data_IF_416912708947
#
_entry.id   IF_416912708947
#
_cell.length_a   1.000
_cell.length_b   1.000
_cell.length_c   1.000
_cell.angle_alpha   90.00
_cell.angle_beta   90.00
_cell.angle_gamma   90.00
#
_symmetry.space_group_name_H-M   'P 1'
#
loop_
_entity.id
_entity.type
_entity.pdbx_description
1 polymer ?
#
# COMPACT_ATOMS: atom_id res chain seq x y z
N UNK A 1 -21.34 59.62 7.02
CA UNK A 1 -20.66 58.66 5.87
C UNK A 1 -19.95 57.84 6.95
N UNK A 2 -20.16 56.78 6.76
CA UNK A 2 -19.77 55.37 7.82
C UNK A 2 -18.77 54.76 7.48
N UNK A 3 -17.94 54.73 7.03
CA UNK A 3 -16.83 53.78 5.99
C UNK A 3 -16.87 52.52 6.78
N UNK A 4 -17.78 51.44 6.32
CA UNK A 4 -17.53 49.67 6.46
C UNK A 4 -16.41 49.26 6.01
N UNK A 5 -14.93 49.31 7.39
CA UNK A 5 -14.07 48.27 6.89
C UNK A 5 -14.47 46.87 6.65
N UNK A 6 -14.53 46.12 5.92
CA UNK A 6 -14.60 44.64 5.51
C UNK A 6 -13.33 44.16 5.88
N UNK A 7 -13.65 43.25 6.69
CA UNK A 7 -12.10 42.30 6.88
C UNK A 7 -12.31 41.19 6.23
N UNK A 8 -11.15 41.47 5.15
CA UNK A 8 -11.08 40.47 4.12
C UNK A 8 -10.16 39.13 5.19
N UNK A 9 -10.67 38.07 5.79
CA UNK A 9 -10.08 36.81 6.22
C UNK A 9 -9.88 36.30 4.94
N UNK A 10 -8.32 35.88 4.94
CA UNK A 10 -7.51 35.28 3.94
C UNK A 10 -7.39 34.19 4.72
N UNK A 11 -7.63 32.77 4.13
CA UNK A 11 -7.81 31.97 4.44
C UNK A 11 -6.83 31.37 3.86
N UNK A 12 -5.63 30.69 4.25
CA UNK A 12 -4.34 30.36 3.88
C UNK A 12 -4.37 28.97 3.72
N UNK A 13 -4.60 28.44 2.46
CA UNK A 13 -4.78 26.91 1.83
C UNK A 13 -3.56 26.36 2.21
N UNK A 14 -2.77 26.03 3.11
CA UNK A 14 -1.87 25.12 3.17
C UNK A 14 -1.59 24.16 2.01
N UNK A 15 -0.94 24.76 1.26
CA UNK A 15 -0.95 23.30 0.28
C UNK A 15 0.17 21.84 1.08
N UNK A 16 -0.77 21.22 1.45
CA UNK A 16 -0.26 20.53 2.48
C UNK A 16 1.09 19.36 1.52
N UNK A 17 2.04 18.97 2.03
CA UNK A 17 3.17 19.25 0.91
C UNK A 17 3.13 17.25 1.15
N UNK A 18 3.15 16.58 0.67
CA UNK A 18 3.51 14.89 0.37
C UNK A 18 4.85 15.01 0.66
N UNK A 19 5.23 14.17 1.63
CA UNK A 19 6.64 14.09 2.15
C UNK A 19 7.36 13.09 1.97
N UNK A 20 8.52 12.64 1.37
CA UNK A 20 9.10 10.81 0.93
C UNK A 20 9.44 10.41 2.34
N UNK A 21 9.20 9.21 2.23
CA UNK A 21 9.69 8.22 3.07
C UNK A 21 10.40 6.98 2.49
N UNK A 22 10.99 6.16 3.54
CA UNK A 22 11.75 5.13 3.39
C UNK A 22 10.80 3.48 3.35
N UNK A 23 9.57 3.78 4.20
CA UNK A 23 8.82 2.26 4.24
C UNK A 23 7.54 2.79 4.40
N UNK A 24 5.97 2.09 4.04
CA UNK A 24 4.76 2.25 4.79
C UNK A 24 5.31 1.11 6.25
N UNK A 25 4.36 1.68 7.17
CA UNK A 25 4.69 1.45 8.99
C UNK A 25 4.07 0.60 9.47
N UNK A 26 4.08 -0.82 8.59
CA UNK A 26 3.59 -1.65 8.65
C UNK A 26 4.73 -2.50 8.76
N UNK A 27 4.07 -4.24 9.76
CA UNK A 27 5.36 -5.21 9.49
C UNK A 27 5.33 -5.82 8.22
N UNK A 28 6.71 -6.25 8.08
CA UNK A 28 7.34 -6.94 6.84
C UNK A 28 6.76 -8.26 6.57
N UNK A 29 5.95 -8.92 6.31
CA UNK A 29 5.65 -10.25 5.71
C UNK A 29 3.94 -10.27 5.52
N UNK A 30 3.30 -11.38 5.60
CA UNK A 30 2.12 -11.21 4.97
C UNK A 30 1.04 -10.37 5.59
N UNK A 31 -0.08 -10.31 4.47
CA UNK A 31 -1.60 -9.69 4.92
C UNK A 31 -2.40 -10.35 3.97
N UNK A 32 -3.37 -10.78 4.58
CA UNK A 32 -5.03 -11.53 4.24
C UNK A 32 -5.93 -10.55 4.37
N UNK A 33 -6.55 -10.08 3.36
CA UNK A 33 -7.80 -9.54 3.01
C UNK A 33 -8.32 -10.08 4.44
N UNK A 34 -9.51 -8.93 5.04
CA UNK A 34 -9.60 -9.12 6.20
C UNK A 34 -10.99 -9.62 6.03
N UNK A 35 -11.57 -9.87 5.43
CA UNK A 35 -12.58 -10.60 5.01
C UNK A 35 -12.59 -12.00 4.95
N UNK A 36 -11.51 -12.43 5.09
CA UNK A 36 -10.72 -14.08 4.88
C UNK A 36 -9.74 -14.40 5.97
N UNK A 37 -10.15 -15.89 6.38
CA UNK A 37 -9.27 -15.79 8.02
C UNK A 37 -7.46 -16.43 7.05
N UNK A 38 -6.92 -16.21 7.68
CA UNK A 38 -5.85 -16.63 7.42
C UNK A 38 -5.46 -17.97 7.04
N UNK A 39 -6.03 -19.09 7.43
CA UNK A 39 -5.43 -20.70 7.02
C UNK A 39 -6.80 -20.48 6.02
N UNK A 40 -7.08 -19.31 5.23
CA UNK A 40 -7.83 -20.06 3.99
C UNK A 40 -7.59 -18.81 2.65
N UNK A 41 -5.84 -17.98 3.06
CA UNK A 41 -5.66 -17.49 2.24
C UNK A 41 -5.68 -18.12 0.80
N UNK A 42 -5.87 -17.25 -0.20
CA UNK A 42 -5.41 -17.80 -1.92
C UNK A 42 -4.76 -16.44 -2.65
N UNK A 43 -4.04 -16.63 -3.01
CA UNK A 43 -3.37 -15.74 -4.32
C UNK A 43 -3.92 -14.74 -4.82
N UNK A 44 -5.70 -14.98 -4.59
CA UNK A 44 -6.57 -13.26 -5.02
C UNK A 44 -6.62 -12.61 -3.16
N UNK A 45 -5.99 -13.12 -2.16
CA UNK A 45 -6.57 -12.16 -1.17
C UNK A 45 -5.67 -12.16 -0.03
N UNK A 46 -4.25 -12.44 -0.59
CA UNK A 46 -2.73 -12.20 -0.23
C UNK A 46 -1.92 -11.36 -0.36
N UNK A 47 -0.84 -10.85 0.40
CA UNK A 47 0.19 -10.10 -0.38
C UNK A 47 1.11 -10.16 0.85
N UNK A 48 2.60 -9.85 -0.07
CA UNK A 48 3.75 -9.99 1.23
C UNK A 48 4.52 -8.53 0.79
N UNK A 49 4.92 -8.01 2.17
CA UNK A 49 4.92 -7.14 2.46
C UNK A 49 6.36 -6.73 2.52
N UNK A 50 7.69 -6.23 1.91
CA UNK A 50 9.08 -6.28 1.83
C UNK A 50 9.41 -4.84 2.16
N UNK A 51 8.78 -4.02 3.13
CA UNK A 51 9.13 -3.21 3.26
C UNK A 51 8.94 -2.04 2.51
N UNK A 52 8.97 -1.88 1.24
CA UNK A 52 8.94 -0.95 0.05
C UNK A 52 7.76 -1.19 -0.66
N UNK A 53 7.39 -2.32 -0.70
CA UNK A 53 6.18 -2.67 -1.85
C UNK A 53 5.46 -3.89 -1.35
N UNK A 54 4.48 -3.65 -1.88
CA UNK A 54 3.52 -4.99 -1.45
C UNK A 54 3.31 -5.61 -2.73
N UNK A 55 3.29 -7.05 -2.48
CA UNK A 55 3.26 -8.09 -3.99
C UNK A 55 1.86 -8.34 -4.50
N UNK A 56 1.69 -8.02 -5.54
CA UNK A 56 0.53 -7.89 -6.63
C UNK A 56 0.60 -9.36 -7.31
N UNK A 57 -0.25 -9.84 -7.25
CA UNK A 57 -0.83 -11.31 -8.32
C UNK A 57 -0.57 -10.74 -9.65
N UNK A 58 0.19 -11.56 -10.22
CA UNK A 58 0.32 -11.25 -11.92
C UNK A 58 1.43 -9.87 -12.63
N UNK A 59 1.59 -9.11 -11.12
CA UNK A 59 2.52 -8.15 -11.71
C UNK A 59 3.67 -8.14 -11.19
N UNK A 60 5.20 -8.26 -12.18
CA UNK A 60 6.13 -7.45 -11.64
C UNK A 60 6.27 -5.86 -11.37
N UNK A 61 6.50 -5.77 -10.22
CA UNK A 61 6.65 -4.40 -9.94
C UNK A 61 8.11 -4.08 -9.75
N UNK A 62 8.72 -2.74 -10.04
CA UNK A 62 10.04 -1.89 -9.40
C UNK A 62 10.17 -0.82 -9.36
N UNK A 63 11.15 -0.40 -8.66
CA UNK A 63 11.24 0.73 -8.69
C UNK A 63 10.42 1.62 -7.61
N UNK A 64 9.96 1.43 -6.56
CA UNK A 64 9.22 1.52 -5.72
C UNK A 64 9.53 3.14 -5.06
N UNK A 65 8.67 3.91 -4.75
CA UNK A 65 8.70 5.13 -4.97
C UNK A 65 7.51 6.01 -3.56
N UNK A 66 7.72 5.72 -2.28
CA UNK A 66 7.23 6.13 -1.21
C UNK A 66 6.87 7.74 -0.41
N UNK A 67 5.48 8.21 -0.62
CA UNK A 67 5.25 9.42 0.10
C UNK A 67 3.93 9.20 1.05
N UNK A 68 4.43 9.83 2.07
CA UNK A 68 3.49 10.03 3.24
C UNK A 68 2.47 11.59 2.60
N UNK A 69 1.39 11.43 2.56
CA UNK A 69 0.46 12.23 2.20
C UNK A 69 -0.19 12.82 3.44
N UNK A 70 -0.57 14.19 3.43
CA UNK A 70 -0.75 15.19 4.34
C UNK A 70 -1.94 14.56 5.17
N UNK A 71 -2.87 13.55 4.81
CA UNK A 71 -3.77 13.02 5.47
C UNK A 71 -3.14 11.97 6.47
N UNK A 72 -1.79 11.38 6.01
CA UNK A 72 -1.05 10.82 6.95
C UNK A 72 -1.29 9.10 6.39
N UNK A 73 -1.84 8.97 5.42
CA UNK A 73 -1.99 7.86 4.22
C UNK A 73 -0.33 7.96 3.65
N UNK A 74 -0.31 6.84 3.00
CA UNK A 74 0.87 6.28 2.25
C UNK A 74 0.77 6.55 1.17
N UNK A 75 1.44 6.84 -0.23
CA UNK A 75 0.91 6.46 -1.62
C UNK A 75 2.55 5.99 -1.87
N UNK A 76 2.47 4.24 -2.92
CA UNK A 76 3.50 4.15 -3.68
C UNK A 76 3.34 3.89 -4.94
N UNK A 77 4.21 4.68 -6.03
CA UNK A 77 4.43 4.42 -7.21
C UNK A 77 5.25 3.64 -7.29
N UNK A 78 5.30 2.62 -8.39
CA UNK A 78 5.70 1.73 -8.89
C UNK A 78 5.98 1.50 -10.31
N UNK A 79 7.03 0.77 -10.82
CA UNK A 79 7.11 0.36 -12.24
C UNK A 79 6.62 -1.01 -12.44
N UNK A 80 5.53 -1.12 -12.93
CA UNK A 80 4.87 -2.58 -13.10
C UNK A 80 4.95 -2.98 -14.33
N UNK A 81 4.69 -4.58 -14.45
CA UNK A 81 4.31 -5.18 -16.02
C UNK A 81 3.23 -6.05 -15.84
N UNK A 82 2.41 -6.60 -15.91
CA UNK A 82 1.93 -7.78 -16.75
C UNK A 82 2.47 -8.87 -16.30
N UNK A 83 2.47 -10.02 -16.22
CA UNK A 83 3.31 -10.89 -16.44
C UNK A 83 2.78 -12.33 -16.81
N UNK A 84 1.55 -12.45 -17.15
CA UNK A 84 0.21 -13.14 -17.56
C UNK A 84 0.92 -13.17 -19.34
N UNK A 85 0.42 -14.34 -20.05
CA UNK A 85 0.47 -14.25 -21.75
C UNK A 85 2.22 -14.18 -22.11
N UNK A 86 1.67 -12.83 -22.95
CA UNK A 86 2.86 -12.55 -23.63
C UNK A 86 3.60 -11.27 -22.76
N UNK A 87 3.48 -11.08 -21.55
CA UNK A 87 3.47 -10.11 -21.24
C UNK A 87 3.12 -8.63 -21.54
N UNK A 88 3.01 -7.67 -20.39
CA UNK A 88 2.48 -6.03 -20.78
C UNK A 88 3.87 -5.23 -20.77
N UNK A 89 3.11 -4.24 -21.18
CA UNK A 89 4.38 -3.25 -21.38
C UNK A 89 4.75 -2.90 -19.39
N UNK A 90 5.59 -2.13 -19.60
CA UNK A 90 6.22 -1.74 -18.41
C UNK A 90 5.26 -0.10 -17.89
N UNK A 91 4.50 0.18 -17.04
CA UNK A 91 3.44 1.50 -17.22
C UNK A 91 3.39 2.10 -15.59
N UNK A 92 3.86 3.08 -15.31
CA UNK A 92 3.33 3.50 -13.74
C UNK A 92 2.39 2.97 -12.82
N UNK A 93 2.17 2.19 -11.55
CA UNK A 93 1.10 2.14 -10.72
C UNK A 93 1.20 3.04 -9.55
N UNK A 94 0.30 3.78 -9.45
CA UNK A 94 -0.06 4.27 -8.15
C UNK A 94 -1.16 3.57 -7.15
N UNK A 95 -0.96 3.32 -5.98
CA UNK A 95 -1.54 2.81 -4.86
C UNK A 95 -1.52 3.64 -3.63
N UNK A 96 -3.03 4.29 -3.48
CA UNK A 96 -2.52 4.72 -1.89
C UNK A 96 -3.16 3.60 -0.64
N UNK A 97 -2.07 4.08 0.91
CA UNK A 97 -2.34 2.93 1.41
C UNK A 97 -3.33 4.18 2.87
N UNK A 98 -4.21 3.63 4.07
CA UNK A 98 -4.45 4.37 5.00
C UNK A 98 -3.72 2.89 5.96
N UNK A 99 -3.22 3.19 6.63
CA UNK A 99 -2.25 2.67 7.99
C UNK A 99 -3.10 2.79 9.64
N UNK A 100 -3.88 2.17 9.82
CA UNK A 100 -4.69 2.38 10.88
C UNK A 100 -3.86 1.82 11.90
N UNK A 101 -2.75 0.73 11.89
CA UNK A 101 -1.42 0.19 12.61
C UNK A 101 -0.44 -0.13 12.32
N UNK A 102 -0.05 -1.00 12.41
CA UNK A 102 1.44 -1.80 12.13
C UNK A 102 0.97 -3.22 11.67
N UNK A 103 -0.19 -3.62 11.91
CA UNK A 103 -0.39 -4.89 11.61
C UNK A 103 -1.59 -4.87 10.66
N UNK A 104 -2.21 -3.78 10.34
CA UNK A 104 -3.08 -3.22 9.15
C UNK A 104 -3.62 -2.18 8.40
N UNK A 105 -3.34 -1.94 7.14
CA UNK A 105 -3.74 -1.29 6.12
C UNK A 105 -4.80 -1.61 5.34
N UNK A 106 -5.35 -0.15 4.57
CA UNK A 106 -6.33 -0.54 3.95
C UNK A 106 -5.79 -0.08 2.23
N UNK A 107 -5.97 -0.65 1.19
CA UNK A 107 -5.48 -0.59 -0.26
C UNK A 107 -6.21 0.39 -0.33
N UNK A 108 -6.22 1.47 -1.55
CA UNK A 108 -7.07 2.37 -2.20
C UNK A 108 -6.99 2.55 -3.63
N UNK A 109 -7.41 1.60 -4.32
CA UNK A 109 -7.33 2.33 -6.03
C UNK A 109 -8.66 2.72 -6.74
N UNK A 110 -8.14 3.15 -8.09
CA UNK A 110 -9.39 3.66 -8.83
C UNK A 110 -11.16 2.59 -8.89
N UNK A 111 -10.46 1.20 -8.47
CA UNK A 111 -11.36 0.30 -8.76
C UNK A 111 -12.40 -0.15 -7.28
N UNK A 112 -11.47 0.03 -6.09
CA UNK A 112 -12.42 0.13 -5.15
C UNK A 112 -11.23 0.04 -3.94
N UNK A 113 -11.65 -0.04 -2.95
CA UNK A 113 -10.72 -0.51 -1.24
C UNK A 113 -10.92 -1.85 -0.80
N UNK A 114 -9.69 -2.26 -0.44
CA UNK A 114 -10.04 -3.37 0.23
C UNK A 114 -8.82 -3.57 1.77
N UNK A 115 -9.04 -3.83 3.04
CA UNK A 115 -8.75 -3.82 4.06
C UNK A 115 -7.94 -5.42 4.15
N UNK A 116 -6.55 -4.94 4.60
CA UNK A 116 -5.71 -6.25 4.90
C UNK A 116 -5.31 -6.26 6.63
N UNK A 117 -4.85 -7.18 7.25
CA UNK A 117 -4.76 -7.78 8.51
C UNK A 117 -3.41 -8.97 8.35
N UNK A 118 -1.98 -8.29 8.91
CA UNK A 118 -1.12 -9.35 9.23
C UNK A 118 -0.92 -10.35 9.37
N UNK A 119 -0.71 -11.83 9.07
CA UNK A 119 -0.85 -13.06 9.48
C UNK A 119 0.39 -13.77 9.26
N UNK A 120 0.45 -14.39 10.68
CA UNK A 120 1.64 -14.91 10.98
C UNK A 120 1.84 -16.18 9.70
N UNK A 121 3.14 -16.17 9.47
CA UNK A 121 3.10 -17.03 8.14
C UNK A 121 2.56 -18.56 8.72
N UNK A 122 2.96 -19.24 9.55
CA UNK A 122 2.76 -20.44 10.48
C UNK A 122 0.95 -20.32 10.06
N UNK A 123 0.34 -19.67 9.95
CA UNK A 123 -1.08 -19.62 9.76
C UNK A 123 -1.72 -20.03 8.75
N UNK A 124 -0.96 -19.54 7.76
CA UNK A 124 -1.16 -19.71 6.01
C UNK A 124 -0.97 -20.84 5.75
N UNK A 125 -2.04 -21.00 4.86
CA UNK A 125 -1.89 -22.21 3.93
C UNK A 125 -0.51 -22.45 2.92
N UNK A 126 -0.27 -23.98 2.07
CA UNK A 126 0.88 -23.96 1.44
C UNK A 126 0.35 -23.22 0.10
N UNK A 127 1.51 -22.51 -0.43
CA UNK A 127 3.04 -22.71 -0.05
C UNK A 127 3.39 -21.62 0.70
N UNK A 128 2.42 -20.71 1.20
CA UNK A 128 3.20 -19.48 1.85
C UNK A 128 3.56 -19.89 3.21
N UNK A 129 3.19 -20.70 3.67
CA UNK A 129 3.29 -21.52 5.01
C UNK A 129 5.02 -21.93 5.26
N UNK A 130 5.59 -22.26 4.15
CA UNK A 130 6.72 -22.31 4.12
C UNK A 130 7.99 -21.88 3.46
N UNK A 131 7.42 -20.93 2.58
CA UNK A 131 7.74 -20.05 1.63
C UNK A 131 9.48 -19.41 2.41
N UNK A 132 10.27 -19.28 1.76
CA UNK A 132 11.74 -18.45 2.02
C UNK A 132 11.23 -17.07 1.99
N UNK A 133 11.51 -16.11 2.98
CA UNK A 133 10.47 -14.83 2.91
C UNK A 133 12.05 -14.15 2.68
N UNK A 134 13.42 -14.78 3.26
CA UNK A 134 14.42 -13.80 2.60
C UNK A 134 14.91 -14.09 1.48
N UNK A 135 14.24 -14.84 0.66
CA UNK A 135 14.62 -14.40 -1.03
C UNK A 135 13.83 -13.39 -1.55
N UNK A 136 12.49 -12.80 -1.11
CA UNK A 136 11.76 -11.61 -1.04
C UNK A 136 12.11 -10.10 -0.40
N UNK A 137 13.40 -10.24 0.04
CA UNK A 137 13.74 -9.13 0.89
C UNK A 137 13.00 -8.59 2.39
N UNK A 138 12.50 -9.93 2.83
CA UNK A 138 11.72 -9.60 4.33
C UNK A 138 12.87 -10.41 5.02
N UNK A 139 13.73 -9.19 6.18
CA UNK A 139 14.56 -9.67 7.20
C UNK A 139 14.02 -9.33 8.42
#
# INVERSE_FOLDING_TARGET
>A
MRNMAMLAVATILSAATAARADSVPVERGYYVRSDTPCQQASNATITLFNGISFGNAHLECRKPAIQKLADGSFQITEHCRDTQGRGGPWTALTTTYAVPSRTEFMRMTPYGKASFRYCKQSDLPEPWSTTDLGSYGVK
#
